data_IF_204231393921
#
_entry.id   IF_204231393921
#
_cell.length_a   1.000
_cell.length_b   1.000
_cell.length_c   1.000
_cell.angle_alpha   90.00
_cell.angle_beta   90.00
_cell.angle_gamma   90.00
#
_symmetry.space_group_name_H-M   'P 1'
#
loop_
_entity.id
_entity.type
_entity.pdbx_description
1 polymer ?
2 non-polymer ?
3 non-polymer ?
4 water ?
#
# COMPACT_ATOMS: atom_id res chain seq x y z
N UNK A 1 -7.38 -12.02 15.40
CA UNK A 1 -6.26 -11.15 15.85
C UNK A 1 -6.68 -9.93 16.66
N UNK A 2 -5.67 -9.16 17.07
CA UNK A 2 -5.87 -7.94 17.81
C UNK A 2 -5.51 -6.76 16.91
N UNK A 3 -6.36 -5.73 16.88
CA UNK A 3 -6.06 -4.54 16.08
C UNK A 3 -4.97 -3.73 16.75
N UNK A 4 -4.14 -3.10 15.91
CA UNK A 4 -3.09 -2.22 16.36
C UNK A 4 -3.05 -1.02 15.38
N UNK A 5 -2.35 0.04 15.77
CA UNK A 5 -2.26 1.24 14.92
C UNK A 5 -1.06 1.26 13.97
N UNK A 6 -0.11 0.36 14.17
CA UNK A 6 1.03 0.29 13.28
C UNK A 6 1.72 -1.05 13.42
N UNK A 7 2.55 -1.37 12.45
CA UNK A 7 3.41 -2.55 12.55
C UNK A 7 4.63 -2.34 11.66
N UNK A 8 5.52 -3.32 11.63
CA UNK A 8 6.74 -3.19 10.85
C UNK A 8 6.65 -4.16 9.70
N UNK A 9 6.91 -3.66 8.49
CA UNK A 9 6.82 -4.48 7.29
C UNK A 9 8.04 -5.38 7.15
N UNK A 10 8.00 -6.27 6.16
CA UNK A 10 9.11 -7.23 5.94
C UNK A 10 10.42 -6.54 5.55
N UNK A 11 10.33 -5.32 5.02
CA UNK A 11 11.52 -4.53 4.66
C UNK A 11 12.01 -3.68 5.86
N UNK A 12 11.31 -3.75 6.99
CA UNK A 12 11.72 -3.06 8.22
C UNK A 12 11.21 -1.64 8.41
N UNK A 13 10.23 -1.24 7.62
CA UNK A 13 9.63 0.09 7.74
C UNK A 13 8.33 0.07 8.53
N UNK A 14 8.06 1.14 9.25
CA UNK A 14 6.80 1.22 9.97
C UNK A 14 5.67 1.56 9.01
N UNK A 15 4.57 0.83 9.10
CA UNK A 15 3.33 1.14 8.39
C UNK A 15 2.25 1.40 9.43
N UNK A 16 1.55 2.52 9.31
CA UNK A 16 0.51 2.90 10.26
C UNK A 16 -0.82 3.12 9.57
N UNK A 17 -1.90 3.09 10.35
CA UNK A 17 -3.21 3.41 9.82
C UNK A 17 -3.12 4.80 9.18
N UNK A 18 -3.63 4.92 7.97
CA UNK A 18 -3.62 6.17 7.21
C UNK A 18 -2.48 6.22 6.20
N UNK A 19 -1.49 5.33 6.34
CA UNK A 19 -0.38 5.32 5.41
C UNK A 19 -0.77 4.78 4.03
N UNK A 20 0.04 5.17 3.05
CA UNK A 20 -0.09 4.76 1.66
C UNK A 20 0.89 3.62 1.39
N UNK A 21 0.40 2.54 0.79
CA UNK A 21 1.18 1.32 0.57
C UNK A 21 0.93 0.80 -0.85
N UNK A 22 1.83 -0.05 -1.32
CA UNK A 22 1.56 -0.92 -2.45
C UNK A 22 0.97 -2.20 -1.89
N UNK A 23 -0.04 -2.73 -2.56
CA UNK A 23 -0.69 -3.97 -2.12
C UNK A 23 -0.81 -4.92 -3.27
N UNK A 24 -0.71 -6.22 -2.98
CA UNK A 24 -0.79 -7.24 -4.00
C UNK A 24 -1.91 -8.26 -3.82
N UNK A 25 -2.79 -8.34 -4.83
CA UNK A 25 -3.76 -9.43 -4.97
C UNK A 25 -3.61 -10.15 -6.31
N UNK A 26 -4.18 -11.35 -6.39
CA UNK A 26 -4.08 -12.13 -7.59
C UNK A 26 -4.79 -11.46 -8.74
N UNK A 27 -4.13 -11.47 -9.90
CA UNK A 27 -4.74 -10.97 -11.11
C UNK A 27 -4.58 -9.48 -11.35
N UNK A 28 -3.89 -8.79 -10.44
CA UNK A 28 -3.61 -7.37 -10.58
C UNK A 28 -2.15 -7.10 -10.31
N UNK A 29 -1.62 -6.03 -10.92
CA UNK A 29 -0.28 -5.61 -10.55
C UNK A 29 -0.29 -5.07 -9.11
N UNK A 30 0.89 -4.89 -8.53
CA UNK A 30 0.98 -4.13 -7.26
C UNK A 30 0.24 -2.80 -7.43
N UNK A 31 -0.59 -2.44 -6.47
CA UNK A 31 -1.54 -1.33 -6.62
C UNK A 31 -1.59 -0.47 -5.37
N UNK A 32 -1.64 0.86 -5.53
CA UNK A 32 -1.62 1.69 -4.33
C UNK A 32 -2.88 1.63 -3.47
N UNK A 33 -2.70 1.68 -2.15
CA UNK A 33 -3.83 1.63 -1.23
C UNK A 33 -3.55 2.45 0.03
N UNK A 34 -4.63 2.75 0.72
CA UNK A 34 -4.59 3.42 2.02
C UNK A 34 -4.89 2.42 3.15
N UNK A 35 -4.08 2.41 4.20
CA UNK A 35 -4.28 1.47 5.31
C UNK A 35 -5.39 1.96 6.24
N UNK A 36 -6.41 1.12 6.45
CA UNK A 36 -7.55 1.45 7.31
C UNK A 36 -7.44 0.82 8.71
N UNK A 37 -6.85 -0.39 8.78
CA UNK A 37 -6.68 -1.08 10.05
C UNK A 37 -5.58 -2.11 9.90
N UNK A 38 -5.02 -2.53 11.02
CA UNK A 38 -3.96 -3.52 11.06
C UNK A 38 -4.33 -4.51 12.16
N UNK A 39 -4.25 -5.79 11.88
CA UNK A 39 -4.57 -6.80 12.88
C UNK A 39 -3.48 -7.87 12.98
N UNK A 40 -3.09 -8.15 14.23
CA UNK A 40 -2.02 -9.11 14.54
C UNK A 40 -2.54 -10.38 15.20
N UNK A 41 -2.09 -11.54 14.72
CA UNK A 41 -2.51 -12.78 15.36
C UNK A 41 -2.06 -12.83 16.82
N UNK A 42 -2.79 -13.60 17.64
CA UNK A 42 -2.57 -13.69 19.09
C UNK A 42 -2.57 -15.16 19.49
N UNK A 43 -1.99 -15.49 20.64
CA UNK A 43 -1.52 -16.89 20.85
C UNK A 43 -2.61 -17.97 20.85
N UNK A 44 -3.86 -17.60 21.15
CA UNK A 44 -5.01 -18.53 21.18
C UNK A 44 -5.69 -18.81 19.82
N UNK A 45 -5.32 -18.00 18.84
CA UNK A 45 -5.75 -18.04 17.43
C UNK A 45 -5.29 -19.30 16.72
N UNK A 46 -6.04 -19.70 15.68
CA UNK A 46 -5.63 -20.82 14.85
C UNK A 46 -4.27 -20.61 14.21
N UNK A 47 -4.02 -19.36 13.79
CA UNK A 47 -2.72 -18.98 13.23
C UNK A 47 -2.14 -17.72 13.91
N UNK A 48 -1.46 -17.90 15.05
CA UNK A 48 -1.01 -16.75 15.84
C UNK A 48 -0.03 -15.83 15.12
N UNK A 49 0.62 -16.33 14.08
CA UNK A 49 1.66 -15.55 13.38
C UNK A 49 1.14 -14.76 12.21
N UNK A 50 -0.15 -14.89 11.90
CA UNK A 50 -0.70 -14.17 10.77
C UNK A 50 -0.86 -12.72 11.14
N UNK A 51 -0.54 -11.85 10.20
CA UNK A 51 -0.81 -10.43 10.38
C UNK A 51 -1.32 -9.83 9.07
N UNK A 52 -2.22 -8.87 9.20
CA UNK A 52 -2.89 -8.37 8.02
C UNK A 52 -3.29 -6.92 8.21
N UNK A 53 -3.62 -6.30 7.09
CA UNK A 53 -4.17 -4.94 7.08
C UNK A 53 -5.39 -4.86 6.20
N UNK A 54 -6.35 -4.05 6.60
CA UNK A 54 -7.48 -3.73 5.78
C UNK A 54 -7.09 -2.48 5.03
N UNK A 55 -7.24 -2.50 3.72
CA UNK A 55 -6.79 -1.39 2.88
C UNK A 55 -7.88 -0.98 1.91
N UNK A 56 -7.87 0.31 1.55
CA UNK A 56 -8.74 0.89 0.55
C UNK A 56 -7.91 1.22 -0.68
N UNK A 57 -8.19 0.61 -1.80
CA UNK A 57 -7.38 0.82 -3.00
C UNK A 57 -7.68 2.21 -3.61
N UNK A 58 -6.64 2.92 -3.99
CA UNK A 58 -6.82 4.12 -4.80
C UNK A 58 -7.38 3.80 -6.20
N UNK A 59 -8.10 4.76 -6.75
CA UNK A 59 -8.64 4.62 -8.10
C UNK A 59 -9.58 3.45 -8.22
N UNK A 60 -10.25 3.12 -7.11
CA UNK A 60 -11.00 1.89 -6.97
C UNK A 60 -12.08 2.04 -5.93
N UNK A 61 -13.19 1.31 -6.07
CA UNK A 61 -14.22 1.24 -5.03
C UNK A 61 -14.00 0.18 -3.91
N UNK A 62 -12.97 -0.63 -4.04
CA UNK A 62 -12.83 -1.86 -3.27
C UNK A 62 -11.96 -1.69 -2.00
N UNK A 63 -12.34 -2.43 -0.95
CA UNK A 63 -11.53 -2.58 0.26
C UNK A 63 -11.18 -4.06 0.45
N UNK A 64 -9.93 -4.32 0.81
CA UNK A 64 -9.43 -5.69 0.92
C UNK A 64 -8.64 -5.90 2.19
N UNK A 65 -8.47 -7.17 2.54
CA UNK A 65 -7.60 -7.58 3.61
C UNK A 65 -6.33 -8.21 3.01
N UNK A 66 -5.20 -7.62 3.34
CA UNK A 66 -3.90 -8.09 2.84
C UNK A 66 -3.04 -8.57 3.98
N UNK A 67 -2.43 -9.74 3.82
CA UNK A 67 -1.33 -10.13 4.70
C UNK A 67 -0.32 -8.98 4.66
N UNK A 68 0.34 -8.69 5.77
CA UNK A 68 1.42 -7.67 5.79
C UNK A 68 2.49 -8.01 4.75
N UNK A 69 2.73 -9.30 4.53
CA UNK A 69 3.61 -9.77 3.48
C UNK A 69 3.19 -9.37 2.07
N UNK A 70 1.93 -8.97 1.88
CA UNK A 70 1.42 -8.57 0.55
C UNK A 70 1.26 -7.06 0.43
N UNK A 71 1.93 -6.32 1.32
CA UNK A 71 2.03 -4.89 1.13
C UNK A 71 3.46 -4.41 1.35
N UNK A 72 3.73 -3.19 0.88
CA UNK A 72 5.03 -2.53 1.11
C UNK A 72 4.83 -1.03 1.15
N UNK A 73 5.76 -0.31 1.79
CA UNK A 73 5.62 1.16 1.78
C UNK A 73 5.68 1.76 0.37
N UNK A 74 4.86 2.76 0.13
CA UNK A 74 4.65 3.30 -1.18
C UNK A 74 5.89 3.97 -1.74
N UNK A 75 6.52 4.87 -0.98
CA UNK A 75 7.61 5.66 -1.55
C UNK A 75 8.82 4.79 -1.80
N UNK A 76 9.20 4.00 -0.82
CA UNK A 76 10.41 3.25 -0.95
C UNK A 76 10.37 2.23 -2.08
N UNK A 77 9.17 1.72 -2.37
CA UNK A 77 9.01 0.70 -3.41
C UNK A 77 8.48 1.26 -4.75
N UNK A 78 8.35 2.58 -4.84
CA UNK A 78 7.72 3.21 -5.99
C UNK A 78 8.42 2.93 -7.31
N UNK A 79 9.74 3.17 -7.39
CA UNK A 79 10.45 2.92 -8.63
C UNK A 79 10.37 1.46 -9.03
N UNK A 80 10.45 0.58 -8.04
CA UNK A 80 10.35 -0.85 -8.30
C UNK A 80 8.97 -1.24 -8.81
N UNK A 81 7.92 -0.76 -8.16
CA UNK A 81 6.57 -1.27 -8.42
C UNK A 81 5.74 -0.49 -9.46
N UNK A 82 6.06 0.78 -9.68
CA UNK A 82 5.30 1.58 -10.64
C UNK A 82 5.48 1.08 -12.08
N UNK A 83 4.37 0.67 -12.69
CA UNK A 83 4.36 0.17 -14.06
C UNK A 83 4.19 1.38 -14.98
N UNK A 84 5.21 1.59 -15.80
CA UNK A 84 5.32 2.79 -16.62
C UNK A 84 4.44 2.71 -17.88
N UNK A 85 3.86 1.53 -18.15
CA UNK A 85 3.10 1.29 -19.39
C UNK A 85 1.59 1.33 -19.20
N UNK A 86 1.11 0.94 -18.03
CA UNK A 86 -0.30 0.76 -17.81
C UNK A 86 -1.06 2.08 -17.87
N UNK A 87 -2.31 1.98 -18.32
CA UNK A 87 -3.15 3.14 -18.58
C UNK A 87 -4.35 3.09 -17.68
N UNK A 88 -5.26 4.03 -17.89
CA UNK A 88 -6.57 3.96 -17.30
C UNK A 88 -6.57 4.13 -15.79
N UNK A 89 -7.43 3.33 -15.16
CA UNK A 89 -7.66 3.29 -13.72
C UNK A 89 -6.35 3.19 -12.93
N UNK A 90 -5.47 2.31 -13.40
CA UNK A 90 -4.19 2.12 -12.74
C UNK A 90 -3.43 3.46 -12.63
N UNK A 91 -3.30 4.17 -13.75
CA UNK A 91 -2.52 5.42 -13.74
C UNK A 91 -3.22 6.47 -12.90
N UNK A 92 -4.55 6.48 -12.91
CA UNK A 92 -5.29 7.41 -12.10
C UNK A 92 -5.02 7.15 -10.61
N UNK A 93 -4.96 5.88 -10.23
CA UNK A 93 -4.65 5.50 -8.85
C UNK A 93 -3.26 5.95 -8.45
N UNK A 94 -2.28 5.71 -9.32
CA UNK A 94 -0.92 6.19 -9.08
C UNK A 94 -0.90 7.70 -8.81
N UNK A 95 -1.57 8.46 -9.68
CA UNK A 95 -1.64 9.92 -9.52
C UNK A 95 -2.25 10.29 -8.18
N UNK A 96 -3.37 9.68 -7.81
CA UNK A 96 -4.01 9.96 -6.53
C UNK A 96 -3.10 9.65 -5.35
N UNK A 97 -2.45 8.50 -5.42
CA UNK A 97 -1.57 8.08 -4.32
C UNK A 97 -0.37 9.00 -4.19
N UNK A 98 0.23 9.36 -5.31
CA UNK A 98 1.41 10.25 -5.28
C UNK A 98 1.02 11.60 -4.71
N UNK A 99 -0.15 12.07 -5.09
CA UNK A 99 -0.62 13.36 -4.57
C UNK A 99 -0.87 13.28 -3.07
N UNK A 100 -1.47 12.19 -2.61
CA UNK A 100 -1.75 11.98 -1.22
C UNK A 100 -0.45 11.88 -0.42
N UNK A 101 0.60 11.37 -1.05
CA UNK A 101 1.88 11.16 -0.36
C UNK A 101 2.84 12.34 -0.49
N UNK A 102 2.41 13.44 -1.07
CA UNK A 102 3.38 14.45 -1.51
C UNK A 102 4.02 15.26 -0.39
N UNK A 103 3.44 15.22 0.80
CA UNK A 103 3.98 16.01 1.91
C UNK A 103 5.08 15.25 2.66
N UNK A 104 4.99 13.93 2.71
CA UNK A 104 6.02 13.12 3.38
C UNK A 104 6.99 12.45 2.40
N UNK A 105 6.55 12.34 1.16
CA UNK A 105 7.33 11.72 0.09
C UNK A 105 7.19 12.57 -1.17
N UNK A 106 7.67 13.83 -1.12
CA UNK A 106 7.59 14.69 -2.30
C UNK A 106 8.38 14.15 -3.50
N UNK A 107 9.35 13.28 -3.26
CA UNK A 107 10.11 12.69 -4.35
C UNK A 107 9.28 11.87 -5.33
N UNK A 108 8.12 11.39 -4.90
CA UNK A 108 7.34 10.52 -5.78
C UNK A 108 6.59 11.40 -6.79
N UNK A 109 5.89 12.42 -6.31
CA UNK A 109 5.20 13.32 -7.23
C UNK A 109 6.25 13.99 -8.12
N UNK A 110 7.45 14.20 -7.60
CA UNK A 110 8.54 14.79 -8.37
C UNK A 110 8.90 13.86 -9.55
N UNK A 111 9.06 12.58 -9.26
CA UNK A 111 9.40 11.61 -10.28
C UNK A 111 8.27 11.51 -11.31
N UNK A 112 7.02 11.45 -10.85
CA UNK A 112 5.88 11.32 -11.75
C UNK A 112 5.78 12.52 -12.69
N UNK A 113 5.98 13.72 -12.16
CA UNK A 113 6.00 14.92 -12.99
C UNK A 113 7.10 14.89 -14.07
N UNK A 114 8.27 14.35 -13.75
CA UNK A 114 9.39 14.25 -14.70
C UNK A 114 9.03 13.22 -15.78
N UNK A 115 8.36 12.16 -15.35
CA UNK A 115 8.04 11.03 -16.23
C UNK A 115 6.95 11.36 -17.24
N UNK A 116 6.00 12.19 -16.83
CA UNK A 116 4.86 12.49 -17.68
C UNK A 116 5.28 13.15 -19.00
N UNK A 117 4.52 12.84 -20.05
CA UNK A 117 4.75 13.38 -21.38
C UNK A 117 3.42 13.72 -22.02
X LIG B 1 -6.21 -4.02 -6.46
X LIG B 1 -5.38 -4.60 -7.44
X LIG B 1 -7.65 -3.81 -6.92
X LIG B 1 -8.05 -4.61 -8.06
X LIG B 1 -7.86 -2.34 -7.27
X LIG B 1 -9.23 -2.15 -7.66
X LIG C 1 -10.98 -9.97 11.86
X LIG D 1 3.99 -12.71 12.74
X LIG E 1 -1.16 9.34 4.09
X LIG F 1 -1.07 -11.95 -10.30
X LIG G 1 -0.40 -12.18 -6.31
X LIG H 1 -9.87 -9.91 9.42
#
# INVERSE_FOLDING_TARGET
GQSVSECITEDGRTVAVGDIVWGKIHGFPWWPARVLDISLGQKEDGEPSWREAKVSWFGSPTTSFLSISKLSPFSEFFKLRFNRKKKGMYRKAITEAANAARHVAPEIRELLTQFET
GOL C1 O1 C2 O2 C3 O3
UNX UNK
UNX UNK
UNX UNK
UNX UNK
UNX UNK
UNX UNK
#
